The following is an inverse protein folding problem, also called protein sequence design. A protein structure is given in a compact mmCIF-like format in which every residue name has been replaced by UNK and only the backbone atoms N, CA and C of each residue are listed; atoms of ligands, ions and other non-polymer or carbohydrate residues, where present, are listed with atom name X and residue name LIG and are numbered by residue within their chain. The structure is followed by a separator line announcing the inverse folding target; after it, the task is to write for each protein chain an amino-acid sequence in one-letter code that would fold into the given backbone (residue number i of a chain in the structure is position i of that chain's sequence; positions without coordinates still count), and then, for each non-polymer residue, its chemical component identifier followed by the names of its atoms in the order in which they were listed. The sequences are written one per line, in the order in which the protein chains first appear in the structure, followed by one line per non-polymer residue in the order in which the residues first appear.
data_IF_981772014124
#
_entry.id   IF_981772014124
#
_cell.length_a   1.000
_cell.length_b   1.000
_cell.length_c   1.000
_cell.angle_alpha   90.00
_cell.angle_beta   90.00
_cell.angle_gamma   90.00
#
_symmetry.space_group_name_H-M   'P 1'
#
loop_
_entity.id
_entity.type
_entity.pdbx_description
1 polymer ?
#
# COMPACT_ATOMS: atom_id res chain seq x y z
N UNK A 1 37.10 -45.63 44.34
CA UNK A 1 36.53 -44.52 44.21
C UNK A 1 35.49 -44.79 43.16
N UNK A 2 34.80 -44.48 43.22
CA UNK A 2 33.24 -45.14 42.71
C UNK A 2 32.54 -43.41 42.29
N UNK A 3 32.46 -42.95 41.07
CA UNK A 3 32.02 -41.87 40.79
C UNK A 3 30.30 -41.81 40.10
N UNK A 4 29.20 -41.86 40.92
CA UNK A 4 27.75 -41.82 40.54
C UNK A 4 27.69 -40.56 40.03
N UNK A 5 26.50 -40.85 38.80
CA UNK A 5 26.38 -39.24 38.18
C UNK A 5 24.68 -39.66 38.18
N UNK A 6 24.41 -38.86 38.83
CA UNK A 6 23.01 -38.06 39.13
C UNK A 6 22.49 -37.51 37.60
N UNK A 7 21.53 -38.17 37.08
CA UNK A 7 20.61 -37.62 35.57
C UNK A 7 19.43 -36.63 36.13
N UNK A 8 19.56 -36.05 36.48
CA UNK A 8 18.44 -34.79 37.09
C UNK A 8 17.59 -34.35 35.04
N UNK A 9 16.32 -35.24 35.24
CA UNK A 9 15.43 -34.36 34.31
C UNK A 9 14.55 -33.28 34.61
N UNK A 10 14.48 -32.24 33.43
CA UNK A 10 13.56 -31.48 33.50
C UNK A 10 12.20 -31.59 33.67
N UNK A 11 11.37 -30.94 34.96
CA UNK A 11 10.20 -31.08 34.52
C UNK A 11 9.52 -30.17 33.80
N UNK A 12 8.68 -30.13 32.82
CA UNK A 12 8.03 -29.01 32.15
C UNK A 12 6.37 -29.23 32.80
N UNK A 13 6.57 -27.29 32.79
CA UNK A 13 5.01 -27.00 33.70
C UNK A 13 3.81 -26.93 32.77
N UNK A 14 2.60 -28.02 33.56
CA UNK A 14 1.79 -27.94 32.60
C UNK A 14 1.36 -26.48 32.08
N UNK A 15 0.74 -26.71 31.28
CA UNK A 15 0.22 -25.72 30.27
C UNK A 15 -1.82 -25.43 31.22
N UNK A 16 -1.73 -24.54 31.18
CA UNK A 16 -3.54 -24.55 31.68
C UNK A 16 -4.56 -24.97 31.26
N UNK A 17 -5.85 -25.24 31.41
CA UNK A 17 -6.66 -25.82 30.20
C UNK A 17 -6.91 -24.69 29.57
N UNK A 18 -7.37 -24.69 28.24
CA UNK A 18 -8.04 -24.36 26.97
C UNK A 18 -9.27 -23.55 27.49
N UNK A 19 -9.85 -22.63 27.79
CA UNK A 19 -11.23 -22.19 28.08
C UNK A 19 -11.40 -22.28 26.59
N UNK A 20 -12.54 -22.73 26.36
CA UNK A 20 -14.08 -22.59 25.56
C UNK A 20 -14.15 -21.16 25.67
N UNK A 21 -13.97 -20.37 24.57
CA UNK A 21 -14.79 -19.49 24.05
C UNK A 21 -15.94 -19.92 23.41
N UNK A 22 -16.66 -19.37 23.94
CA UNK A 22 -18.15 -19.34 23.31
C UNK A 22 -18.03 -18.19 22.23
N UNK A 23 -18.68 -18.39 21.40
CA UNK A 23 -18.96 -17.69 20.03
C UNK A 23 -20.22 -16.68 20.05
N UNK A 24 -19.85 -15.87 20.58
CA UNK A 24 -20.73 -14.29 20.47
C UNK A 24 -20.53 -13.85 19.11
N UNK A 25 -21.27 -13.93 18.01
CA UNK A 25 -21.82 -12.99 16.97
C UNK A 25 -21.77 -11.58 16.77
N UNK A 26 -21.38 -10.79 16.64
CA UNK A 26 -21.94 -9.42 16.69
C UNK A 26 -22.72 -9.36 15.65
N UNK A 27 -24.08 -9.06 15.67
CA UNK A 27 -25.56 -8.53 15.26
C UNK A 27 -24.72 -7.08 15.20
N UNK A 28 -24.27 -6.90 13.89
CA UNK A 28 -24.02 -5.27 13.33
C UNK A 28 -25.17 -5.48 12.41
N UNK A 29 -26.65 -4.61 12.57
CA UNK A 29 -27.74 -4.61 12.20
C UNK A 29 -27.19 -3.25 11.13
N UNK A 30 -27.00 -3.23 10.26
CA UNK A 30 -27.08 -2.18 8.47
C UNK A 30 -27.96 -1.59 9.21
N UNK A 31 -28.06 0.10 8.81
CA UNK A 31 -29.42 0.59 8.85
C UNK A 31 -29.28 1.12 6.90
N UNK A 32 -31.03 0.69 6.37
CA UNK A 32 -30.66 0.93 5.50
C UNK A 32 -30.17 2.34 4.25
N UNK A 33 -29.53 2.32 3.32
CA UNK A 33 -29.39 3.47 2.77
C UNK A 33 -30.17 3.46 1.73
N UNK A 34 -31.27 5.32 2.15
CA UNK A 34 -32.24 5.50 1.77
C UNK A 34 -31.63 6.25 0.08
N UNK A 35 -31.57 6.04 -0.57
CA UNK A 35 -31.09 6.96 -2.26
C UNK A 35 -32.73 7.45 -2.62
N UNK A 36 -32.29 9.18 -2.03
CA UNK A 36 -33.32 9.77 -2.48
C UNK A 36 -32.93 9.94 -4.16
N UNK A 37 -33.94 9.16 -5.23
CA UNK A 37 -34.19 9.78 -6.24
C UNK A 37 -35.23 10.56 -7.07
N UNK A 38 -34.52 12.07 -7.20
CA UNK A 38 -35.57 13.21 -7.41
C UNK A 38 -36.29 12.66 -8.99
N UNK A 39 -37.20 13.06 -9.05
CA UNK A 39 -37.80 12.90 -10.63
C UNK A 39 -37.58 13.87 -11.34
N UNK A 40 -37.19 13.55 -12.37
CA UNK A 40 -37.38 13.86 -14.22
C UNK A 40 -38.09 13.33 -14.91
N UNK A 41 -39.51 13.73 -15.55
CA UNK A 41 -40.08 13.37 -16.32
C UNK A 41 -39.43 13.91 -18.18
N UNK A 42 -39.51 12.98 -18.69
CA UNK A 42 -40.44 13.19 -20.12
C UNK A 42 -41.63 11.68 -20.63
N UNK A 43 -42.61 12.31 -20.54
CA UNK A 43 -43.83 11.62 -21.95
C UNK A 43 -43.44 12.42 -22.91
N UNK A 44 -43.82 13.04 -23.77
CA UNK A 44 -43.90 11.53 -25.21
C UNK A 44 -43.77 12.17 -26.63
N UNK A 45 -43.32 11.05 -27.70
CA UNK A 45 -43.48 11.00 -29.03
C UNK A 45 -42.43 10.76 -29.64
N UNK A 46 -42.74 9.56 -30.22
CA UNK A 46 -42.80 8.69 -31.00
C UNK A 46 -41.46 9.23 -32.22
N UNK A 47 -41.06 7.73 -31.97
CA UNK A 47 -40.31 7.09 -33.73
C UNK A 47 -40.16 5.89 -33.23
N UNK A 48 -40.62 5.52 -34.27
CA UNK A 48 -40.22 3.85 -34.31
C UNK A 48 -38.60 3.62 -34.92
N UNK A 49 -37.91 2.56 -34.32
CA UNK A 49 -37.53 1.93 -35.32
C UNK A 49 -36.47 1.00 -34.11
N UNK A 50 -36.33 -0.36 -34.08
CA UNK A 50 -35.08 -1.31 -33.83
C UNK A 50 -34.19 -1.15 -32.40
N UNK A 51 -34.76 -2.66 -32.32
CA UNK A 51 -34.33 -2.99 -31.30
C UNK A 51 -32.62 -3.03 -31.67
N UNK A 52 -31.56 -2.38 -29.98
CA UNK A 52 -30.33 -2.32 -30.40
C UNK A 52 -30.05 -2.16 -29.27
N UNK A 53 -30.54 -1.49 -28.14
CA UNK A 53 -30.40 -0.34 -27.85
C UNK A 53 -29.18 -0.56 -26.30
N UNK A 54 -29.42 -2.28 -25.70
CA UNK A 54 -28.02 -2.47 -24.29
C UNK A 54 -26.83 -2.92 -25.19
N UNK A 55 -26.94 -3.65 -25.78
CA UNK A 55 -25.53 -4.21 -26.32
C UNK A 55 -24.53 -2.83 -27.07
N UNK A 56 -24.92 -1.59 -27.49
CA UNK A 56 -24.41 -0.76 -28.26
C UNK A 56 -24.00 0.05 -26.89
N UNK A 57 -24.88 0.90 -25.83
CA UNK A 57 -24.40 1.17 -24.54
C UNK A 57 -23.48 0.93 -23.54
N UNK A 58 -23.66 -0.67 -23.57
CA UNK A 58 -22.52 -1.41 -22.84
C UNK A 58 -21.21 -1.80 -23.63
N UNK A 59 -21.66 -1.63 -25.01
CA UNK A 59 -20.15 -1.35 -25.78
C UNK A 59 -19.21 -0.11 -26.00
N UNK A 60 -20.53 1.09 -26.02
CA UNK A 60 -19.69 2.44 -25.55
C UNK A 60 -19.28 2.43 -24.92
N UNK A 61 -20.05 2.62 -23.22
CA UNK A 61 -19.15 2.33 -21.59
C UNK A 61 -17.70 1.71 -21.68
N UNK A 62 -17.94 0.52 -22.31
CA UNK A 62 -17.23 -0.79 -21.95
C UNK A 62 -15.66 0.33 -22.69
N UNK A 63 -16.16 0.83 -23.92
CA UNK A 63 -15.23 1.36 -24.92
C UNK A 63 -14.16 2.48 -23.99
N UNK A 64 -15.36 3.88 -23.58
CA UNK A 64 -14.61 4.28 -23.08
C UNK A 64 -13.99 4.35 -21.49
N UNK A 65 -14.34 3.26 -20.74
CA UNK A 65 -13.47 2.47 -20.02
C UNK A 65 -12.16 1.96 -20.17
N UNK A 66 -12.63 1.24 -21.80
CA UNK A 66 -11.05 0.98 -21.98
C UNK A 66 -10.24 1.82 -22.17
N UNK A 67 -10.60 3.22 -23.14
CA UNK A 67 -9.45 4.06 -23.58
C UNK A 67 -9.35 5.13 -22.34
N UNK A 68 -10.27 5.13 -21.19
CA UNK A 68 -9.66 5.58 -20.13
C UNK A 68 -8.55 4.73 -19.11
N UNK A 69 -8.90 3.65 -19.49
CA UNK A 69 -7.86 2.67 -18.64
C UNK A 69 -6.12 2.82 -19.79
N UNK A 70 -6.45 2.81 -21.43
CA UNK A 70 -5.39 2.96 -21.82
C UNK A 70 -4.66 4.48 -21.24
N UNK A 71 -5.49 5.72 -21.62
CA UNK A 71 -4.72 6.85 -21.15
C UNK A 71 -4.67 6.76 -20.14
N UNK A 72 -4.90 6.20 -18.91
CA UNK A 72 -4.47 6.39 -17.74
C UNK A 72 -2.95 5.34 -17.39
N UNK A 73 -2.88 3.92 -18.52
CA UNK A 73 -1.62 3.32 -18.30
C UNK A 73 -0.71 4.26 -19.85
N UNK A 74 -0.84 5.02 -19.95
CA UNK A 74 -0.20 6.00 -21.35
C UNK A 74 0.84 7.13 -20.19
N UNK A 75 -0.42 7.79 -19.78
CA UNK A 75 0.01 8.75 -18.96
C UNK A 75 1.37 8.26 -17.79
N UNK A 76 0.92 7.15 -17.12
CA UNK A 76 1.72 6.04 -16.00
C UNK A 76 2.92 5.56 -16.88
N UNK A 77 3.34 5.64 -17.90
CA UNK A 77 4.00 5.24 -18.43
C UNK A 77 5.10 6.14 -19.14
N UNK A 78 4.55 7.74 -19.61
CA UNK A 78 5.12 8.65 -19.67
C UNK A 78 5.36 9.71 -18.65
N UNK A 79 5.12 9.77 -17.48
CA UNK A 79 4.90 10.94 -16.59
C UNK A 79 4.02 11.99 -17.28
N UNK A 80 3.95 13.02 -16.25
CA UNK A 80 3.90 14.66 -16.99
C UNK A 80 5.30 15.47 -16.19
N UNK A 81 5.99 16.08 -17.38
CA UNK A 81 6.85 16.88 -17.12
C UNK A 81 6.74 18.03 -16.72
N UNK A 82 7.27 18.27 -15.74
CA UNK A 82 7.63 19.67 -14.94
C UNK A 82 9.03 20.47 -15.54
N UNK A 83 9.04 21.73 -15.84
CA UNK A 83 10.95 22.30 -15.72
C UNK A 83 11.82 21.29 -15.63
N UNK A 84 11.75 20.28 -16.66
CA UNK A 84 12.66 19.08 -16.54
C UNK A 84 12.97 17.95 -15.66
N UNK A 85 11.60 18.14 -14.67
CA UNK A 85 11.65 16.65 -14.10
C UNK A 85 10.37 16.01 -14.61
N UNK A 86 10.52 14.50 -14.77
CA UNK A 86 9.24 13.71 -14.97
C UNK A 86 9.14 13.07 -13.55
N UNK A 87 7.45 13.41 -13.63
CA UNK A 87 6.40 13.07 -12.49
C UNK A 87 5.70 12.22 -12.67
N UNK A 88 5.79 11.06 -11.91
CA UNK A 88 4.94 9.56 -12.58
C UNK A 88 4.38 9.15 -10.96
N UNK A 89 3.20 9.43 -10.93
CA UNK A 89 2.30 8.56 -9.85
C UNK A 89 1.21 7.48 -9.93
N UNK A 90 0.90 7.04 -8.75
CA UNK A 90 -0.39 6.37 -8.91
C UNK A 90 -0.93 7.01 -7.25
N UNK A 91 -2.40 7.36 -7.44
CA UNK A 91 -3.03 7.80 -6.25
C UNK A 91 -4.27 6.69 -6.45
N UNK A 92 -4.63 6.26 -5.91
CA UNK A 92 -5.64 5.46 -5.17
C UNK A 92 -6.17 5.30 -4.38
N UNK A 93 -7.84 6.24 -3.89
CA UNK A 93 -8.00 6.73 -1.95
C UNK A 93 -8.28 5.64 -1.50
N UNK A 94 -7.73 5.39 -0.28
CA UNK A 94 -7.17 4.20 0.94
C UNK A 94 -6.86 2.78 -0.04
N UNK A 95 -6.38 2.65 -1.55
CA UNK A 95 -5.46 1.65 -1.96
C UNK A 95 -3.82 1.91 -2.05
N UNK A 96 -3.45 2.90 -2.81
CA UNK A 96 -1.95 3.46 -2.79
C UNK A 96 -1.55 4.59 -3.37
N UNK A 97 -1.03 5.12 -2.48
CA UNK A 97 -0.49 6.28 -2.76
C UNK A 97 1.24 6.58 -3.38
N UNK A 98 1.77 6.68 -4.21
CA UNK A 98 3.25 6.78 -4.95
C UNK A 98 3.37 7.54 -6.21
N UNK A 99 4.71 8.79 -5.82
CA UNK A 99 4.67 9.52 -6.66
C UNK A 99 6.53 9.44 -6.75
N UNK A 100 6.59 9.33 -7.91
CA UNK A 100 8.35 9.33 -8.67
C UNK A 100 8.85 10.15 -9.02
N UNK A 101 9.99 10.83 -8.89
CA UNK A 101 10.37 11.78 -9.64
C UNK A 101 11.91 11.16 -9.92
N UNK A 102 11.76 10.83 -10.74
CA UNK A 102 13.24 9.72 -11.51
C UNK A 102 14.59 10.24 -11.39
N UNK A 103 15.01 11.56 -11.84
CA UNK A 103 15.74 12.44 -11.84
C UNK A 103 16.63 13.28 -10.69
N UNK A 104 15.24 12.72 -9.81
CA UNK A 104 16.05 12.81 -8.21
C UNK A 104 16.19 12.10 -7.80
N UNK A 105 16.41 10.72 -8.01
CA UNK A 105 16.10 9.31 -7.92
C UNK A 105 15.49 9.18 -6.49
N UNK A 106 13.52 10.07 -6.11
CA UNK A 106 13.49 9.96 -5.15
C UNK A 106 11.99 9.45 -5.37
N UNK A 107 11.03 8.79 -4.53
CA UNK A 107 9.82 8.51 -4.31
C UNK A 107 8.73 9.13 -2.93
N UNK A 108 7.91 9.27 -3.34
CA UNK A 108 7.01 10.12 -2.32
C UNK A 108 6.37 9.00 -2.10
N UNK A 109 5.66 8.13 -0.54
CA UNK A 109 5.13 7.64 -0.24
C UNK A 109 5.43 6.01 -1.33
N UNK A 110 4.88 4.80 -0.80
CA UNK A 110 5.06 3.47 -1.57
C UNK A 110 3.90 2.78 -0.95
N UNK A 111 2.80 3.00 -1.12
CA UNK A 111 1.42 2.07 -1.10
C UNK A 111 1.42 0.68 -0.90
N UNK A 112 1.85 0.23 -1.98
CA UNK A 112 2.19 -1.10 -2.50
C UNK A 112 3.36 -1.48 -3.00
N UNK A 113 4.45 -0.49 -3.26
CA UNK A 113 5.50 -1.08 -3.94
C UNK A 113 5.54 -0.86 -5.29
N UNK A 114 5.09 -0.06 -5.90
CA UNK A 114 5.36 -0.14 -7.50
C UNK A 114 6.50 -0.32 -7.86
N UNK A 115 6.50 -1.54 -8.97
CA UNK A 115 8.06 -1.50 -9.63
C UNK A 115 9.19 -0.64 -9.69
N UNK A 116 8.47 0.40 -10.30
CA UNK A 116 9.56 1.58 -10.63
C UNK A 116 9.69 2.42 -9.30
N UNK A 117 9.26 2.15 -8.22
CA UNK A 117 9.90 2.70 -6.83
C UNK A 117 11.01 2.19 -6.29
N UNK A 118 11.20 0.77 -6.68
CA UNK A 118 12.96 0.07 -6.52
C UNK A 118 13.59 0.59 -6.91
N UNK A 119 14.15 1.16 -7.50
CA UNK A 119 15.16 1.65 -8.31
C UNK A 119 15.30 3.47 -8.04
N UNK A 120 14.57 3.94 -7.04
CA UNK A 120 14.44 5.06 -6.35
C UNK A 120 15.58 4.76 -5.45
N UNK A 121 16.51 6.30 -4.99
CA UNK A 121 17.25 5.97 -3.35
C UNK A 121 16.71 6.06 -2.34
N UNK A 122 15.85 7.69 -2.31
CA UNK A 122 15.76 8.21 -1.25
C UNK A 122 14.04 8.16 -1.43
N UNK A 123 13.39 7.77 -0.56
CA UNK A 123 11.82 7.76 0.39
C UNK A 123 11.41 8.23 0.87
N UNK A 124 10.41 9.48 0.75
CA UNK A 124 9.98 10.08 1.85
C UNK A 124 8.86 9.66 2.18
N UNK A 125 8.38 9.44 3.27
CA UNK A 125 6.54 9.05 3.79
C UNK A 125 6.48 9.85 4.35
N UNK A 126 4.91 10.39 3.64
CA UNK A 126 3.93 11.53 4.53
C UNK A 126 3.34 11.31 5.51
N UNK A 127 2.72 10.17 6.03
CA UNK A 127 2.35 9.58 7.26
C UNK A 127 1.95 7.91 6.79
N UNK A 128 1.48 7.35 8.15
CA UNK A 128 1.57 5.75 8.41
C UNK A 128 0.21 5.35 8.37
N UNK A 129 -0.94 5.62 6.96
CA UNK A 129 -1.66 4.99 6.95
C UNK A 129 -1.14 4.17 5.78
N UNK A 130 -1.68 2.93 5.76
CA UNK A 130 -1.47 1.47 4.95
C UNK A 130 -1.35 1.69 3.42
N UNK A 131 -2.10 2.84 2.96
CA UNK A 131 -2.21 3.16 1.54
C UNK A 131 -0.91 3.95 1.15
N UNK A 132 0.02 4.61 1.77
CA UNK A 132 1.30 5.48 1.90
C UNK A 132 2.04 4.54 2.15
N UNK A 133 1.79 3.98 3.46
CA UNK A 133 3.32 3.27 3.75
C UNK A 133 3.49 1.99 3.89
N UNK A 134 2.59 0.93 2.92
CA UNK A 134 2.42 -0.49 3.17
C UNK A 134 3.32 -1.32 3.03
N UNK A 135 3.81 -0.64 1.19
CA UNK A 135 4.95 -1.27 0.61
C UNK A 135 6.56 -1.16 1.27
N UNK A 136 6.93 -0.77 2.39
CA UNK A 136 7.93 -0.20 2.55
C UNK A 136 9.05 -1.64 2.85
N UNK A 137 8.49 -2.12 3.77
CA UNK A 137 9.18 -3.72 3.78
C UNK A 137 9.15 -4.27 2.19
N UNK A 138 8.10 -4.40 1.74
CA UNK A 138 8.81 -5.22 0.17
C UNK A 138 9.82 -4.03 -0.78
N UNK A 139 9.89 -2.83 -0.15
CA UNK A 139 10.45 -2.44 -1.14
C UNK A 139 12.07 -2.50 -1.09
N UNK A 140 12.43 -2.15 0.62
CA UNK A 140 13.72 -2.69 0.90
C UNK A 140 13.78 -4.18 0.70
N UNK A 141 13.45 -5.10 0.75
CA UNK A 141 13.06 -6.36 0.54
C UNK A 141 13.91 -6.82 -1.08
N UNK A 142 12.95 -6.19 -2.01
CA UNK A 142 13.09 -6.41 -3.57
C UNK A 142 14.17 -5.26 -3.57
N UNK A 143 14.72 -4.33 -2.97
CA UNK A 143 16.41 -3.48 -3.02
C UNK A 143 17.95 -4.70 -2.92
N UNK A 144 17.32 -5.59 -1.28
CA UNK A 144 17.98 -6.52 -0.83
C UNK A 144 18.46 -7.17 -2.15
N UNK A 145 17.46 -8.35 -2.78
CA UNK A 145 17.12 -9.44 -3.76
C UNK A 145 18.03 -8.84 -5.39
N UNK A 146 17.78 -7.63 -5.68
CA UNK A 146 18.49 -6.64 -6.68
C UNK A 146 19.46 -6.36 -6.33
N UNK A 147 20.29 -6.40 -4.92
CA UNK A 147 21.65 -6.09 -4.36
C UNK A 147 21.92 -4.92 -5.18
N UNK A 148 20.65 -3.81 -5.14
CA UNK A 148 20.97 -2.60 -4.73
C UNK A 148 21.78 -1.90 -3.69
N UNK A 149 21.89 -0.82 -3.74
CA UNK A 149 21.95 0.38 -2.55
C UNK A 149 20.68 0.01 -1.44
N UNK A 150 21.10 -0.20 0.36
CA UNK A 150 20.33 0.36 1.26
C UNK A 150 19.89 1.74 0.25
N UNK A 151 18.43 1.55 0.86
CA UNK A 151 17.56 3.47 0.63
C UNK A 151 17.95 4.14 1.81
N UNK A 152 17.69 5.42 1.45
CA UNK A 152 17.81 6.36 2.53
C UNK A 152 15.92 6.65 2.44
N UNK A 153 15.53 6.39 3.52
CA UNK A 153 14.37 6.78 3.95
C UNK A 153 13.82 7.56 4.96
N UNK A 154 13.18 8.81 4.97
CA UNK A 154 12.74 9.93 5.25
C UNK A 154 11.18 9.71 6.17
N UNK A 155 10.76 10.17 7.41
CA UNK A 155 10.13 9.73 7.75
C UNK A 155 9.49 10.73 8.95
N UNK A 156 8.13 11.26 9.20
CA UNK A 156 7.70 11.82 10.42
C UNK A 156 8.63 11.70 11.65
N UNK A 157 9.12 12.85 12.39
CA UNK A 157 9.76 12.33 13.92
C UNK A 157 8.51 11.93 14.23
N UNK A 158 7.42 11.66 14.49
CA UNK A 158 6.25 11.25 15.18
C UNK A 158 6.30 9.45 14.80
N UNK A 159 6.67 9.14 14.25
CA UNK A 159 6.73 7.61 13.28
C UNK A 159 7.58 6.90 12.83
N UNK A 160 9.03 7.44 13.35
CA UNK A 160 9.90 6.94 13.16
C UNK A 160 10.08 5.40 14.14
N UNK A 161 9.94 5.45 15.27
CA UNK A 161 10.13 4.80 15.97
C UNK A 161 9.18 3.22 15.51
N UNK A 162 8.05 3.58 15.53
CA UNK A 162 6.95 2.73 14.84
C UNK A 162 7.40 2.23 13.36
N UNK A 163 8.19 2.73 12.66
CA UNK A 163 8.91 2.21 11.41
C UNK A 163 9.70 1.30 11.44
N UNK A 164 11.15 1.70 12.50
CA UNK A 164 11.91 0.89 13.24
C UNK A 164 11.29 -0.44 13.54
N UNK A 165 10.52 -0.79 14.26
CA UNK A 165 9.85 -1.70 15.07
C UNK A 165 9.42 -2.33 13.61
N UNK A 166 8.71 -1.72 13.05
CA UNK A 166 8.18 -2.49 11.70
C UNK A 166 8.96 -3.83 10.62
N UNK A 167 10.26 -2.55 10.23
CA UNK A 167 11.01 -3.10 9.57
C UNK A 167 11.81 -4.04 10.58
N UNK A 168 12.16 -4.39 12.06
CA UNK A 168 12.86 -5.28 13.16
C UNK A 168 11.73 -6.28 12.86
N UNK A 169 10.62 -6.18 13.12
CA UNK A 169 9.39 -7.34 13.07
C UNK A 169 9.00 -8.47 11.37
N UNK A 170 9.70 -7.54 10.49
CA UNK A 170 9.33 -8.37 9.16
C UNK A 170 10.91 -8.75 9.51
N UNK A 171 12.55 -8.26 9.91
CA UNK A 171 13.61 -9.23 10.00
C UNK A 171 13.06 -10.33 10.83
N UNK A 172 12.73 -10.24 11.62
CA UNK A 172 12.27 -11.26 12.47
C UNK A 172 11.41 -12.58 12.19
N UNK A 173 10.19 -11.99 11.34
CA UNK A 173 9.33 -13.05 10.57
C UNK A 173 10.13 -14.01 9.43
N UNK A 174 10.56 -12.67 8.39
CA UNK A 174 11.18 -13.31 7.16
C UNK A 174 12.36 -13.83 7.11
N UNK A 175 13.07 -13.66 8.37
CA UNK A 175 14.69 -14.17 8.18
C UNK A 175 15.39 -13.36 7.69
N UNK A 176 15.64 -12.44 7.14
CA UNK A 176 15.89 -11.41 5.82
C UNK A 176 16.90 -10.06 6.52
N UNK A 177 17.55 -9.72 6.07
CA UNK A 177 17.82 -8.45 6.07
C UNK A 177 17.27 -7.47 5.38
N UNK A 178 17.14 -6.46 6.55
CA UNK A 178 16.13 -5.17 5.17
C UNK A 178 17.12 -3.69 5.85
N UNK A 179 18.31 -3.78 5.03
CA UNK A 179 19.32 -2.65 5.30
C UNK A 179 18.09 -1.26 4.63
N UNK A 180 18.23 0.07 5.67
CA UNK A 180 18.03 1.10 5.41
C UNK A 180 18.81 1.91 6.47
N UNK A 181 18.99 3.34 5.49
CA UNK A 181 18.81 4.50 6.22
C UNK A 181 17.75 5.11 6.33
N UNK A 182 17.55 5.21 8.11
CA UNK A 182 16.20 5.81 8.46
C UNK A 182 16.23 7.53 9.27
N UNK A 183 15.56 8.31 8.76
CA UNK A 183 15.88 9.62 8.87
C UNK A 183 14.47 9.86 9.16
N UNK A 184 14.41 10.56 10.85
CA UNK A 184 13.40 11.77 10.97
C UNK A 184 13.57 13.09 10.23
N UNK A 185 12.58 13.72 9.44
CA UNK A 185 12.35 14.80 8.86
C UNK A 185 11.56 15.61 9.19
N UNK A 186 11.82 16.80 9.87
CA UNK A 186 10.85 17.44 10.33
C UNK A 186 11.05 18.94 9.29
N UNK A 187 9.81 19.38 9.48
CA UNK A 187 9.24 20.51 8.38
C UNK A 187 10.12 21.82 9.06
N UNK A 188 10.95 22.92 8.57
CA UNK A 188 11.83 23.58 8.34
C UNK A 188 12.71 23.44 9.37
N UNK A 189 13.84 21.64 9.25
CA UNK A 189 14.80 21.48 9.64
C UNK A 189 15.64 21.55 8.12
N UNK A 190 16.08 22.70 7.60
CA UNK A 190 17.46 22.99 7.11
C UNK A 190 18.74 22.38 7.79
N UNK A 191 19.51 21.74 7.72
CA UNK A 191 20.70 21.19 8.22
C UNK A 191 21.52 22.04 7.72
N UNK A 192 21.69 23.41 8.32
CA UNK A 192 22.91 24.30 8.15
C UNK A 192 24.40 23.75 8.29
#
# INVERSE_FOLDING_TARGET
MQFSMTITTPSFPSLPPFHHSTSHTPSYKHPPITIHQNPTKPHDNSIKSLKNSGFLSAIGNATEEQEYRKARAEVIRKGTGLEGYTIEGLSIGGHETCVIVPELKCAFDIGRCPARAVAMNFLFITHAHLDHIGGLPMYVATRGLYSLSPPTVFVPPAIKDDVENLMELHRKMGMVELNLDLVALDVGLVSS
#
